data_IF_249897046075
#
_entry.id   IF_249897046075
#
_cell.length_a   1.000
_cell.length_b   1.000
_cell.length_c   1.000
_cell.angle_alpha   90.00
_cell.angle_beta   90.00
_cell.angle_gamma   90.00
#
_symmetry.space_group_name_H-M   'P 1'
#
loop_
_entity.id
_entity.type
_entity.pdbx_description
1 polymer ?
#
# COMPACT_ATOMS: atom_id res chain seq x y z
N UNK A 1 5.22 -23.48 65.57
CA UNK A 1 5.49 -23.95 64.55
C UNK A 1 4.35 -23.98 63.68
N UNK A 2 4.15 -23.15 62.73
CA UNK A 2 2.73 -23.42 62.10
C UNK A 2 3.44 -23.83 60.67
N UNK A 3 2.81 -24.95 60.20
CA UNK A 3 3.39 -25.91 59.01
C UNK A 3 2.64 -25.18 58.13
N UNK A 4 3.13 -24.31 57.19
CA UNK A 4 2.27 -23.87 56.07
C UNK A 4 1.72 -25.23 54.80
N UNK A 5 0.73 -25.24 54.42
CA UNK A 5 -0.02 -26.07 53.39
C UNK A 5 0.74 -26.21 52.22
N UNK A 6 1.50 -27.50 51.48
CA UNK A 6 1.66 -27.77 50.06
C UNK A 6 1.17 -27.48 49.72
N UNK A 7 1.00 -26.15 48.89
CA UNK A 7 -0.18 -26.58 47.60
C UNK A 7 0.66 -27.23 46.38
N UNK A 8 -0.08 -28.58 46.26
CA UNK A 8 -0.49 -29.76 45.62
C UNK A 8 -0.58 -28.69 44.06
N UNK A 9 0.08 -28.49 43.15
CA UNK A 9 -0.18 -27.91 41.54
C UNK A 9 -0.63 -29.12 40.84
N UNK A 10 -1.26 -29.37 40.54
CA UNK A 10 -2.12 -30.50 40.04
C UNK A 10 -2.06 -29.98 38.44
N UNK A 11 -0.96 -31.16 37.73
CA UNK A 11 -0.76 -30.79 36.17
C UNK A 11 -2.16 -29.87 35.26
N UNK A 12 -2.71 -30.69 35.39
CA UNK A 12 -4.46 -30.21 34.56
C UNK A 12 -5.15 -29.09 34.52
N UNK A 13 -4.09 -28.34 35.96
CA UNK A 13 -4.66 -26.90 36.24
C UNK A 13 -3.62 -26.04 35.67
N UNK A 14 -2.30 -26.63 35.48
CA UNK A 14 -1.26 -25.83 34.88
C UNK A 14 -1.43 -25.44 33.04
N UNK A 15 -1.44 -27.11 32.75
CA UNK A 15 -2.16 -27.00 31.43
C UNK A 15 -3.64 -25.88 31.38
N UNK A 16 -4.76 -25.99 31.77
CA UNK A 16 -6.09 -24.99 31.48
C UNK A 16 -5.49 -23.62 31.58
N UNK A 17 -4.60 -23.73 32.36
CA UNK A 17 -3.73 -21.93 32.50
C UNK A 17 -3.40 -21.43 31.02
N UNK A 18 -2.16 -22.64 30.73
CA UNK A 18 -1.42 -22.43 29.72
C UNK A 18 -2.18 -22.30 28.71
N UNK A 19 -3.90 -23.28 28.17
CA UNK A 19 -4.46 -23.51 26.82
C UNK A 19 -5.28 -21.75 26.82
N UNK A 20 -5.62 -21.53 28.51
CA UNK A 20 -6.56 -20.22 28.06
C UNK A 20 -5.15 -18.98 27.83
N UNK A 21 -4.08 -19.09 28.37
CA UNK A 21 -3.09 -17.39 27.74
C UNK A 21 -2.93 -18.12 26.65
N UNK A 22 -2.61 -19.11 25.55
CA UNK A 22 -3.10 -19.04 24.63
C UNK A 22 -4.29 -18.61 23.63
N UNK A 23 -5.07 -19.53 23.96
CA UNK A 23 -6.35 -18.37 23.52
C UNK A 23 -6.61 -17.18 23.68
N UNK A 24 -5.94 -16.37 25.07
CA UNK A 24 -6.23 -15.17 25.08
C UNK A 24 -5.14 -14.15 24.01
N UNK A 25 -4.09 -14.80 23.93
CA UNK A 25 -2.80 -14.38 23.15
C UNK A 25 -3.50 -14.29 21.74
N UNK A 26 -4.18 -15.43 21.18
CA UNK A 26 -4.69 -15.24 19.99
C UNK A 26 -5.60 -14.29 19.65
N UNK A 27 -7.06 -14.15 20.79
CA UNK A 27 -8.00 -13.73 20.76
C UNK A 27 -7.13 -12.32 20.33
N UNK A 28 -6.42 -11.69 21.59
CA UNK A 28 -5.80 -10.37 21.34
C UNK A 28 -5.17 -10.29 19.72
N UNK A 29 -4.67 -10.94 19.79
CA UNK A 29 -3.43 -11.08 18.44
C UNK A 29 -4.58 -10.40 16.94
N UNK A 30 -5.54 -11.14 17.03
CA UNK A 30 -6.58 -11.37 16.16
C UNK A 30 -7.45 -9.80 16.38
N UNK A 31 -7.93 -9.24 17.29
CA UNK A 31 -8.43 -8.01 17.69
C UNK A 31 -7.13 -7.11 17.02
N UNK A 32 -6.14 -7.35 17.88
CA UNK A 32 -4.96 -5.90 17.92
C UNK A 32 -4.21 -6.62 16.89
N UNK A 33 -3.88 -6.86 15.14
CA UNK A 33 -3.33 -7.11 14.57
C UNK A 33 -1.77 -6.23 14.84
N UNK A 34 -0.60 -7.03 14.87
CA UNK A 34 0.64 -6.12 15.44
C UNK A 34 0.50 -4.64 14.38
N UNK A 35 0.95 -3.74 15.38
CA UNK A 35 0.97 -2.40 14.43
C UNK A 35 1.00 -2.33 12.71
N UNK A 36 0.80 -1.79 12.08
CA UNK A 36 1.57 -2.26 10.00
C UNK A 36 2.55 -1.26 10.51
N UNK A 37 3.72 -1.87 10.39
CA UNK A 37 4.92 -1.54 9.69
C UNK A 37 4.42 -0.13 9.04
N UNK A 38 4.91 1.07 9.20
CA UNK A 38 4.79 2.33 8.57
C UNK A 38 5.24 2.15 6.86
N UNK A 39 4.44 2.20 6.15
CA UNK A 39 4.46 1.39 5.24
C UNK A 39 5.44 2.56 4.17
N UNK A 40 5.65 3.72 4.45
CA UNK A 40 6.76 4.90 4.06
C UNK A 40 7.63 4.72 5.35
N UNK A 41 9.14 3.74 4.83
CA UNK A 41 10.63 4.12 5.09
C UNK A 41 11.55 5.57 4.63
N UNK A 42 12.13 6.02 5.86
CA UNK A 42 12.75 7.33 4.98
C UNK A 42 13.75 6.58 4.63
N UNK A 43 14.69 7.15 3.13
CA UNK A 43 15.43 7.15 2.58
C UNK A 43 16.11 8.16 1.98
N UNK A 44 17.23 8.61 1.53
CA UNK A 44 17.94 9.29 0.86
C UNK A 44 16.84 10.13 -0.07
N UNK A 45 16.98 11.18 -0.79
CA UNK A 45 16.13 11.42 -1.86
C UNK A 45 14.44 11.00 -1.92
N UNK A 46 13.94 10.45 -0.84
CA UNK A 46 12.39 10.03 -0.26
C UNK A 46 12.14 11.30 0.98
N UNK A 47 10.91 11.93 0.58
CA UNK A 47 10.50 12.87 1.68
C UNK A 47 8.58 11.74 2.12
N UNK A 48 8.12 11.66 3.54
CA UNK A 48 6.99 11.90 3.63
C UNK A 48 6.42 12.95 3.61
N UNK A 49 5.18 13.04 3.24
CA UNK A 49 3.63 14.23 3.87
C UNK A 49 2.81 13.48 4.02
N UNK A 50 2.23 14.42 4.87
CA UNK A 50 0.84 14.05 5.22
C UNK A 50 -0.83 13.95 4.42
N UNK A 51 -0.06 15.21 3.46
CA UNK A 51 -1.06 15.40 2.44
C UNK A 51 -0.29 15.26 1.06
N UNK A 52 -1.10 15.51 -0.20
CA UNK A 52 -1.51 15.97 -1.77
C UNK A 52 -0.98 17.26 -1.60
N UNK A 53 -1.52 18.31 -0.78
CA UNK A 53 -1.23 19.79 -0.87
C UNK A 53 0.11 19.96 -0.18
N UNK A 54 0.96 19.18 0.56
CA UNK A 54 2.40 19.47 1.30
C UNK A 54 2.80 18.97 0.20
N UNK A 55 2.67 17.96 -0.76
CA UNK A 55 3.64 17.41 -2.04
C UNK A 55 3.57 18.26 -2.90
N UNK A 56 2.48 18.27 -3.66
CA UNK A 56 2.18 19.89 -4.50
C UNK A 56 2.84 20.66 -4.12
N UNK A 57 2.93 21.53 -3.22
CA UNK A 57 3.99 22.21 -2.40
C UNK A 57 5.39 22.04 -2.62
N UNK A 58 5.80 21.10 -2.37
CA UNK A 58 7.32 20.19 -2.25
C UNK A 58 7.42 20.29 -3.81
N UNK A 59 6.84 19.62 -4.70
CA UNK A 59 7.08 19.21 -6.29
C UNK A 59 7.06 20.85 -7.27
N UNK A 60 6.12 21.77 -6.73
CA UNK A 60 5.86 22.68 -7.48
C UNK A 60 4.86 22.55 -8.79
N UNK A 61 4.20 21.19 -8.55
CA UNK A 61 3.13 20.80 -9.71
C UNK A 61 2.26 20.05 -9.05
N UNK A 62 0.77 20.35 -9.72
CA UNK A 62 0.08 19.18 -9.42
C UNK A 62 0.23 17.55 -9.40
N UNK A 63 -0.39 17.58 -8.50
CA UNK A 63 -0.48 15.68 -7.90
C UNK A 63 -1.89 15.75 -7.85
N UNK A 64 -2.41 14.49 -8.29
CA UNK A 64 -3.78 14.18 -8.57
C UNK A 64 -4.00 12.88 -7.82
N UNK A 65 -5.16 12.82 -6.67
CA UNK A 65 -5.89 11.27 -6.48
C UNK A 65 -6.51 11.07 -6.43
N UNK A 66 -7.31 9.67 -7.51
CA UNK A 66 -8.43 9.55 -7.31
C UNK A 66 -9.83 9.94 -6.15
N UNK A 67 -10.42 10.40 -6.43
CA UNK A 67 -12.30 10.73 -5.98
C UNK A 67 -12.45 10.11 -5.14
N UNK A 68 -12.52 8.99 -5.42
CA UNK A 68 -13.61 7.62 -5.31
C UNK A 68 -12.63 6.96 -4.43
N UNK A 69 -12.20 7.05 -3.10
CA UNK A 69 -11.56 5.91 -2.72
C UNK A 69 -12.03 4.64 -2.19
N UNK A 70 -13.06 4.30 -2.74
CA UNK A 70 -13.46 2.75 -2.39
C UNK A 70 -13.34 2.54 -1.10
N UNK A 71 -13.87 3.17 -0.12
CA UNK A 71 -13.42 2.90 1.60
C UNK A 71 -12.46 3.45 1.98
N UNK A 72 -11.43 3.82 0.99
CA UNK A 72 -10.13 3.59 1.15
C UNK A 72 -10.41 4.62 2.08
N UNK A 73 -8.70 5.40 2.81
CA UNK A 73 -8.24 6.41 3.83
C UNK A 73 -7.00 6.80 2.90
N UNK A 74 -6.19 7.86 2.78
CA UNK A 74 -4.92 8.38 2.10
C UNK A 74 -4.28 8.01 3.58
N UNK A 75 -3.53 7.18 3.79
CA UNK A 75 -2.06 7.01 4.75
C UNK A 75 -0.81 8.05 5.12
N UNK A 76 -0.63 7.99 3.75
CA UNK A 76 0.29 9.80 3.53
C UNK A 76 0.77 9.08 2.14
N UNK A 77 1.41 10.56 1.58
CA UNK A 77 2.17 10.51 0.27
C UNK A 77 3.35 10.65 0.60
N UNK A 78 4.30 9.88 -0.38
CA UNK A 78 5.78 9.98 -0.62
C UNK A 78 6.15 10.64 -1.88
N UNK A 79 6.69 11.04 -1.50
CA UNK A 79 7.89 12.23 -2.65
C UNK A 79 9.05 11.96 -2.99
N UNK A 80 9.83 11.72 -3.70
CA UNK A 80 10.91 11.38 -4.69
C UNK A 80 11.41 12.70 -4.75
N UNK A 81 12.28 13.26 -3.86
CA UNK A 81 13.21 14.68 -4.37
C UNK A 81 14.37 14.18 -5.06
N UNK A 82 14.85 13.16 -5.33
CA UNK A 82 15.82 12.70 -6.14
C UNK A 82 15.17 11.04 -7.20
N UNK A 83 16.04 11.15 -8.03
CA UNK A 83 15.88 9.90 -8.69
C UNK A 83 16.56 8.61 -8.07
N UNK A 84 14.98 7.11 -8.31
CA UNK A 84 16.24 6.10 -6.84
C UNK A 84 15.39 4.88 -7.68
N UNK A 85 16.45 4.27 -8.21
CA UNK A 85 16.06 3.43 -8.79
C UNK A 85 15.56 3.52 -10.02
N UNK A 86 13.89 2.90 -10.28
CA UNK A 86 13.03 3.04 -11.83
C UNK A 86 12.67 4.60 -11.14
N UNK A 87 12.28 4.98 -10.28
CA UNK A 87 11.83 6.43 -10.00
C UNK A 87 12.52 7.63 -10.22
N UNK A 88 12.33 8.24 -11.37
CA UNK A 88 12.62 9.41 -11.67
C UNK A 88 12.56 10.67 -10.07
N UNK A 89 13.09 11.53 -10.36
CA UNK A 89 12.62 12.54 -9.74
C UNK A 89 11.71 13.16 -9.58
N UNK A 90 10.75 13.75 -9.13
CA UNK A 90 9.77 14.16 -9.01
C UNK A 90 8.83 13.26 -8.65
N UNK A 91 8.65 11.70 -8.93
CA UNK A 91 7.92 10.83 -8.25
C UNK A 91 6.91 11.10 -7.05
N UNK A 92 6.01 10.58 -7.23
CA UNK A 92 4.96 10.82 -5.88
C UNK A 92 4.02 9.09 -5.95
N UNK A 93 4.10 8.74 -4.53
CA UNK A 93 3.18 7.95 -4.32
C UNK A 93 2.44 7.82 -3.26
N UNK A 94 1.40 7.71 -3.66
CA UNK A 94 0.26 7.85 -2.60
C UNK A 94 -0.32 6.39 -1.81
N UNK A 95 -0.37 6.01 -0.99
CA UNK A 95 -0.65 5.06 -0.04
C UNK A 95 -2.24 4.86 0.45
N UNK A 96 -2.91 3.85 0.11
CA UNK A 96 -4.57 4.06 0.46
C UNK A 96 -4.30 2.88 1.56
N UNK A 97 -5.08 2.69 2.86
CA UNK A 97 -5.23 2.42 3.48
C UNK A 97 -6.61 1.52 3.58
N UNK A 98 -7.07 0.56 4.12
CA UNK A 98 -8.51 0.01 4.03
C UNK A 98 -8.94 -0.75 5.34
N UNK A 99 -9.70 -0.71 6.53
CA UNK A 99 -9.48 -1.36 7.89
C UNK A 99 -7.70 -1.52 8.80
N UNK A 100 -7.28 -0.31 8.54
CA UNK A 100 -6.11 -0.32 9.01
C UNK A 100 -4.98 -1.26 8.45
N UNK A 101 -4.97 -1.67 7.32
CA UNK A 101 -4.13 -2.33 6.09
C UNK A 101 -3.80 -1.66 5.04
N UNK A 102 -2.36 -1.15 4.80
CA UNK A 102 -2.56 -1.00 2.96
C UNK A 102 -3.48 -1.80 2.44
N UNK A 103 -4.01 -1.10 1.60
CA UNK A 103 -4.81 -1.77 0.75
C UNK A 103 -4.08 -1.38 -1.09
N UNK A 104 -3.57 -0.38 -1.41
CA UNK A 104 -2.51 -0.17 -2.43
C UNK A 104 -1.94 0.95 -2.28
N UNK A 105 -1.41 1.41 -3.61
CA UNK A 105 -0.10 2.31 -3.68
C UNK A 105 -0.62 2.65 -4.84
N UNK A 106 -0.40 4.01 -5.13
CA UNK A 106 -0.30 5.05 -6.67
C UNK A 106 0.63 5.70 -6.55
N UNK A 107 1.69 5.09 -7.56
CA UNK A 107 2.86 5.76 -8.15
C UNK A 107 2.66 6.57 -9.28
N UNK A 108 2.95 7.83 -8.88
CA UNK A 108 2.85 8.85 -10.42
C UNK A 108 4.52 8.82 -10.78
N UNK A 109 4.70 9.00 -11.97
CA UNK A 109 5.91 8.92 -12.70
C UNK A 109 6.08 10.07 -13.81
N UNK A 110 6.80 11.59 -13.59
CA UNK A 110 7.05 12.38 -14.60
C UNK A 110 7.63 11.63 -16.07
N UNK A 111 7.06 10.80 -16.57
CA UNK A 111 7.78 10.50 -17.34
C UNK A 111 6.41 9.35 -18.66
N UNK A 112 7.08 9.83 -19.70
CA UNK A 112 5.69 9.23 -20.86
C UNK A 112 6.09 8.08 -21.29
N UNK A 113 6.85 7.43 -20.50
CA UNK A 113 7.47 5.82 -20.80
C UNK A 113 7.00 5.06 -19.95
N UNK A 114 5.85 4.10 -20.11
CA UNK A 114 5.60 3.01 -18.78
C UNK A 114 6.98 2.20 -18.62
N UNK A 115 7.41 1.10 -17.94
CA UNK A 115 8.06 0.67 -17.20
C UNK A 115 7.95 -0.66 -18.16
N UNK A 116 8.89 -1.35 -18.81
CA UNK A 116 8.91 -2.00 -20.10
C UNK A 116 8.08 -3.74 -19.23
N UNK A 117 8.74 -3.89 -17.92
CA UNK A 117 7.73 -5.08 -16.89
C UNK A 117 5.79 -4.58 -16.85
N UNK A 118 5.80 -3.49 -17.01
CA UNK A 118 4.57 -3.01 -17.32
C UNK A 118 3.77 -3.37 -18.40
N UNK A 119 4.31 -3.31 -19.62
CA UNK A 119 3.16 -3.83 -20.66
C UNK A 119 3.38 -5.32 -20.87
N UNK A 120 3.48 -6.36 -20.12
CA UNK A 120 3.31 -7.13 -20.29
C UNK A 120 2.13 -7.99 -19.71
N UNK A 121 1.33 -7.48 -19.18
CA UNK A 121 -0.10 -7.47 -18.68
C UNK A 121 -1.41 -7.58 -19.73
N UNK A 122 -2.58 -8.15 -18.79
CA UNK A 122 -3.73 -7.76 -19.91
C UNK A 122 -4.14 -6.22 -20.20
N UNK A 123 -4.37 -6.17 -21.02
CA UNK A 123 -4.98 -5.00 -21.40
C UNK A 123 -6.19 -4.67 -21.50
N UNK A 124 -6.47 -3.50 -20.92
CA UNK A 124 -7.87 -2.62 -20.35
C UNK A 124 -7.96 -1.44 -20.41
N UNK A 125 -9.62 -1.05 -20.54
CA UNK A 125 -10.12 0.07 -21.55
C UNK A 125 -10.32 0.40 -19.84
N UNK A 126 -9.33 1.67 -19.80
CA UNK A 126 -10.10 2.52 -18.87
C UNK A 126 -10.88 4.11 -18.86
N UNK A 127 -10.57 4.36 -20.66
CA UNK A 127 -11.35 5.06 -20.79
C UNK A 127 -10.93 5.40 -22.24
N UNK A 128 -11.78 5.94 -23.03
CA UNK A 128 -11.89 6.19 -24.49
C UNK A 128 -10.58 7.00 -24.61
N UNK A 129 -9.93 5.85 -25.62
CA UNK A 129 -8.18 6.11 -25.92
C UNK A 129 -7.25 5.84 -24.90
N UNK A 130 -7.98 5.44 -23.75
CA UNK A 130 -6.81 5.26 -22.38
C UNK A 130 -7.14 3.75 -22.11
N UNK A 131 -5.51 3.24 -22.52
CA UNK A 131 -5.60 1.78 -22.09
C UNK A 131 -4.56 1.21 -20.44
N UNK A 132 -4.93 0.25 -20.11
CA UNK A 132 -4.20 0.22 -18.77
C UNK A 132 -3.47 -1.22 -19.78
N UNK A 133 -2.44 -1.71 -18.12
CA UNK A 133 -2.31 -3.36 -18.41
C UNK A 133 -1.89 -3.68 -16.98
N UNK A 134 -2.79 -4.73 -16.95
CA UNK A 134 -3.38 -5.47 -15.61
C UNK A 134 -2.59 -6.25 -15.62
N UNK A 135 -1.39 -6.41 -15.04
CA UNK A 135 -0.43 -7.97 -14.65
C UNK A 135 -1.16 -8.47 -13.21
N UNK A 136 -1.32 -9.38 -12.70
CA UNK A 136 -1.54 -10.31 -11.77
C UNK A 136 -0.49 -11.34 -10.93
N UNK A 137 -0.01 -11.17 -9.88
CA UNK A 137 0.85 -12.36 -9.35
C UNK A 137 -0.05 -13.17 -8.69
N UNK A 138 0.16 -14.65 -8.84
CA UNK A 138 -0.31 -15.41 -7.63
C UNK A 138 0.40 -15.63 -6.46
N UNK A 139 -0.07 -14.60 -5.78
CA UNK A 139 1.05 -14.16 -4.31
C UNK A 139 -0.10 -14.80 -3.01
N UNK A 140 0.52 -15.61 -2.09
CA UNK A 140 -0.40 -15.98 -0.98
C UNK A 140 -0.53 -14.61 -0.17
N UNK A 141 -1.38 -14.54 0.67
CA UNK A 141 -1.65 -13.71 1.30
C UNK A 141 -0.31 -13.58 2.78
N UNK A 142 0.83 -12.76 2.05
CA UNK A 142 1.80 -12.14 2.69
C UNK A 142 1.85 -11.28 4.10
N UNK A 143 2.33 -11.45 4.87
CA UNK A 143 2.71 -10.37 5.81
C UNK A 143 3.70 -9.70 5.05
N UNK A 144 3.62 -8.37 5.08
CA UNK A 144 4.62 -7.33 4.64
C UNK A 144 6.03 -7.35 5.14
N UNK A 145 6.94 -7.48 4.73
CA UNK A 145 8.11 -7.57 5.46
C UNK A 145 8.68 -6.16 5.84
N UNK A 146 9.38 -6.07 6.98
CA UNK A 146 10.05 -5.11 7.57
C UNK A 146 11.09 -4.66 7.04
N UNK A 147 11.21 -4.15 5.82
CA UNK A 147 12.77 -3.37 5.53
C UNK A 147 13.95 -3.73 6.43
N UNK A 148 14.82 -4.59 6.62
CA UNK A 148 16.44 -5.07 6.71
C UNK A 148 16.77 -4.73 5.83
N UNK A 149 16.90 -4.56 4.54
CA UNK A 149 17.32 -4.90 3.53
C UNK A 149 17.47 -4.52 2.12
N UNK A 150 16.28 -3.99 1.94
CA UNK A 150 16.00 -2.98 0.28
C UNK A 150 15.54 -1.66 0.51
N UNK A 151 15.92 -1.55 -0.49
CA UNK A 151 16.14 0.50 -0.03
C UNK A 151 14.61 1.04 -0.76
N UNK A 152 13.68 0.59 -0.44
CA UNK A 152 11.93 0.60 -1.21
C UNK A 152 11.56 0.15 -0.19
N UNK A 153 10.10 1.25 -0.16
CA UNK A 153 9.13 1.50 0.57
C UNK A 153 8.62 0.21 1.02
N UNK A 154 8.24 -0.32 2.27
CA UNK A 154 7.65 -1.47 2.75
C UNK A 154 7.62 -2.37 1.84
N UNK A 155 8.07 -3.71 1.74
CA UNK A 155 7.81 -4.83 0.61
C UNK A 155 6.58 -5.47 1.51
N UNK A 156 5.09 -5.00 0.62
CA UNK A 156 4.54 -6.31 0.91
C UNK A 156 4.60 -7.06 -0.58
N UNK A 157 4.51 -8.10 -0.80
CA UNK A 157 4.30 -9.01 -1.98
C UNK A 157 3.46 -8.37 -2.31
N UNK A 158 3.51 -7.85 -4.22
CA UNK A 158 2.62 -7.18 -4.90
C UNK A 158 1.68 -8.03 -5.74
N UNK A 159 0.03 -8.69 -5.59
CA UNK A 159 -0.61 -9.04 -6.08
C UNK A 159 -1.32 -9.14 -7.21
N UNK A 160 -1.11 -7.43 -7.42
CA UNK A 160 -1.73 -7.30 -8.79
C UNK A 160 -1.08 -5.37 -8.49
N UNK A 161 -0.96 -5.18 -10.32
CA UNK A 161 -0.36 -4.15 -10.45
C UNK A 161 -1.26 -3.22 -11.79
N UNK A 162 -1.68 -2.43 -12.36
CA UNK A 162 -2.41 -1.90 -12.94
C UNK A 162 -1.54 -0.93 -13.45
N UNK A 163 -0.94 -0.56 -14.91
CA UNK A 163 0.01 0.36 -15.44
C UNK A 163 -0.85 1.24 -16.46
N UNK A 164 -0.78 2.56 -16.37
CA UNK A 164 -1.28 3.26 -17.83
C UNK A 164 -0.56 4.90 -17.65
N UNK A 165 -0.80 5.38 -18.96
CA UNK A 165 -0.16 6.96 -19.08
C UNK A 165 -0.89 7.95 -19.63
N UNK A 166 -1.47 8.90 -18.51
CA UNK A 166 -2.57 9.73 -18.57
C UNK A 166 -1.84 11.20 -18.76
N UNK A 167 -1.86 12.27 -19.76
CA UNK A 167 -1.48 13.65 -20.01
C UNK A 167 -0.01 13.50 -19.58
N UNK A 168 0.63 12.88 -20.07
CA UNK A 168 2.31 12.74 -19.75
C UNK A 168 2.73 12.57 -18.41
N UNK A 169 2.09 11.35 -17.53
CA UNK A 169 2.42 10.81 -16.50
C UNK A 169 1.94 9.74 -16.47
N UNK A 170 2.96 8.72 -16.38
CA UNK A 170 2.92 7.35 -15.73
C UNK A 170 2.77 7.28 -14.71
N UNK A 171 1.08 6.30 -14.50
CA UNK A 171 0.66 5.98 -13.46
C UNK A 171 1.06 4.51 -12.89
N UNK A 172 1.19 3.70 -11.97
CA UNK A 172 1.46 2.36 -11.28
C UNK A 172 0.63 2.05 -10.17
N UNK A 173 -0.68 1.21 -10.34
CA UNK A 173 -1.72 0.96 -9.49
C UNK A 173 -1.43 -0.19 -8.50
N UNK A 174 -0.74 -0.35 -7.31
CA UNK A 174 -0.44 -1.96 -7.12
C UNK A 174 -0.99 -2.11 -5.93
N UNK A 175 -1.32 -3.35 -5.88
CA UNK A 175 -2.37 -4.12 -4.63
C UNK A 175 -1.30 -4.94 -3.50
N UNK A 176 -1.44 -4.51 -2.77
CA UNK A 176 -0.99 -5.48 -1.82
C UNK A 176 -1.67 -6.60 -1.30
N UNK A 177 -0.37 -7.45 -1.78
CA UNK A 177 -1.00 -9.10 -1.42
C UNK A 177 -2.43 -9.01 -1.66
N UNK A 178 -3.08 -9.89 -1.45
CA UNK A 178 -4.62 -9.91 -1.91
C UNK A 178 -5.72 -9.09 -1.41
N UNK A 179 -5.04 -7.84 -0.88
CA UNK A 179 -6.15 -6.77 -0.35
C UNK A 179 -7.19 -5.59 -1.31
N UNK A 180 -6.21 -5.99 -2.50
CA UNK A 180 -6.99 -4.96 -3.34
C UNK A 180 -7.49 -6.05 -4.79
N UNK A 181 -8.52 -6.30 -5.47
CA UNK A 181 -9.01 -6.88 -6.57
C UNK A 181 -8.49 -5.83 -7.93
N UNK A 182 -8.37 -6.89 -8.88
CA UNK A 182 -8.33 -6.07 -9.76
C UNK A 182 -9.21 -5.30 -10.09
N UNK A 183 -10.80 -5.57 -10.18
CA UNK A 183 -11.61 -4.55 -10.23
C UNK A 183 -11.55 -3.31 -9.15
N UNK A 184 -11.08 -3.14 -8.07
CA UNK A 184 -10.91 -2.21 -7.51
C UNK A 184 -9.56 -1.41 -8.12
N UNK A 185 -8.55 -1.48 -8.31
CA UNK A 185 -7.78 -1.05 -9.29
C UNK A 185 -8.11 -0.34 -10.75
N UNK A 186 -8.63 -1.05 -11.33
CA UNK A 186 -9.25 -0.47 -12.38
C UNK A 186 -10.06 0.39 -11.81
N UNK A 187 -11.27 0.71 -11.18
CA UNK A 187 -11.98 1.49 -10.36
C UNK A 187 -11.04 2.40 -9.76
N UNK A 188 -9.74 2.69 -8.95
CA UNK A 188 -9.37 3.77 -8.55
C UNK A 188 -8.69 4.34 -9.95
N UNK A 189 -8.60 3.86 -11.30
CA UNK A 189 -7.68 4.25 -12.04
C UNK A 189 -8.59 5.21 -12.77
N UNK A 190 -9.56 5.29 -13.16
CA UNK A 190 -11.04 5.28 -13.51
C UNK A 190 -11.01 6.64 -12.51
N UNK A 191 -11.20 6.43 -11.40
CA UNK A 191 -11.80 7.73 -10.76
C UNK A 191 -10.23 8.67 -11.00
N UNK A 192 -9.10 8.37 -10.54
CA UNK A 192 -8.31 9.12 -10.95
C UNK A 192 -8.01 9.72 -12.15
N UNK A 193 -8.41 8.93 -13.25
CA UNK A 193 -8.51 9.80 -14.59
C UNK A 193 -9.54 10.97 -14.67
N UNK A 194 -10.81 10.60 -14.41
CA UNK A 194 -11.87 11.43 -13.85
C UNK A 194 -11.43 12.56 -13.25
N UNK A 195 -10.52 12.32 -12.09
CA UNK A 195 -10.14 13.38 -11.13
C UNK A 195 -9.34 14.75 -12.17
N UNK A 196 -8.24 13.85 -12.61
CA UNK A 196 -7.63 14.87 -13.74
C UNK A 196 -8.18 15.61 -15.16
N UNK A 197 -9.14 15.11 -16.00
CA UNK A 197 -10.08 15.73 -15.95
C UNK A 197 -10.73 16.82 -15.84
N UNK A 198 -11.58 16.59 -14.79
CA UNK A 198 -11.79 17.86 -13.72
C UNK A 198 -11.52 18.80 -13.86
N UNK A 199 -9.82 18.79 -13.10
CA UNK A 199 -8.84 19.39 -12.94
C UNK A 199 -8.00 20.30 -13.94
N UNK A 200 -8.20 19.60 -15.12
CA UNK A 200 -7.71 20.42 -16.06
C UNK A 200 -8.59 20.57 -17.20
N UNK A 201 -10.11 20.62 -17.24
CA UNK A 201 -11.02 21.32 -17.78
C UNK A 201 -10.93 22.53 -18.45
N UNK A 202 -10.81 23.16 -19.49
CA UNK A 202 -10.90 24.98 -19.51
C UNK A 202 -11.56 25.94 -18.96
#
# INVERSE_FOLDING_TARGET
MSLMPAIRINGRTVLLGLAALGLILLFFRWLYPASPISPFFQAPGFMRVLSIEEAQTVLGRRIFAPKNLLGCQMYGVGVYTDSTGERPRGSTEIILQKNGWRFASILARPSDALPKTALTGEKILLKEGVNGFLQTNDVAPALCMPMMQTRTIGLCPIGATLAFEYKGVSYLLSADGTRATAGELVALAKSLISSIDEATAP
#
